data_IF_792555017270
#
_entry.id   IF_792555017270
#
_cell.length_a   1.000
_cell.length_b   1.000
_cell.length_c   1.000
_cell.angle_alpha   90.00
_cell.angle_beta   90.00
_cell.angle_gamma   90.00
#
_symmetry.space_group_name_H-M   'P 1'
#
loop_
_entity.id
_entity.type
_entity.pdbx_description
1 polymer ?
#
# COMPACT_ATOMS: atom_id res chain seq x y z
N UNK A 1 -8.75 -3.08 -19.39
CA UNK A 1 -7.63 -3.39 -18.37
C UNK A 1 -7.57 -3.74 -17.02
N UNK A 2 -6.59 -4.71 -16.56
CA UNK A 2 -7.29 -4.90 -15.00
C UNK A 2 -7.07 -3.92 -14.06
N UNK A 3 -6.66 -2.98 -14.76
CA UNK A 3 -6.62 -1.43 -13.90
C UNK A 3 -7.82 -0.82 -14.04
N UNK A 4 -9.18 -1.06 -15.12
CA UNK A 4 -10.14 -0.54 -15.18
C UNK A 4 -11.07 -1.04 -14.14
N UNK A 5 -10.81 -2.28 -14.40
CA UNK A 5 -11.62 -3.24 -13.57
C UNK A 5 -11.84 -3.18 -11.97
N UNK A 6 -10.10 -2.76 -11.45
CA UNK A 6 -10.21 -2.69 -9.94
C UNK A 6 -10.78 -1.26 -9.71
N UNK A 7 -10.62 -0.28 -10.74
CA UNK A 7 -11.27 1.06 -10.45
C UNK A 7 -12.45 1.21 -10.32
N UNK A 8 -13.50 0.11 -11.32
CA UNK A 8 -14.97 0.62 -10.80
C UNK A 8 -15.65 0.28 -9.45
N UNK A 9 -14.65 -0.79 -8.76
CA UNK A 9 -14.97 -1.22 -7.49
C UNK A 9 -14.70 -0.04 -6.20
N UNK A 10 -14.42 1.03 -6.45
CA UNK A 10 -14.34 2.59 -6.03
C UNK A 10 -13.30 1.74 -4.88
N UNK A 11 -12.58 0.81 -4.45
CA UNK A 11 -11.84 0.22 -3.03
C UNK A 11 -10.92 1.66 -2.90
N UNK A 12 -10.63 1.26 -1.61
CA UNK A 12 -9.22 2.43 -0.77
C UNK A 12 -8.17 1.77 -1.50
N UNK A 13 -8.15 0.16 -1.38
CA UNK A 13 -6.83 -0.28 -1.66
C UNK A 13 -7.54 -1.40 -3.21
N UNK A 14 -6.54 -1.10 -4.20
CA UNK A 14 -6.16 -1.85 -5.53
C UNK A 14 -5.41 -3.33 -5.16
N UNK A 15 -6.73 -4.41 -5.49
CA UNK A 15 -6.03 -5.59 -5.43
C UNK A 15 -5.76 -6.74 -6.64
N UNK A 16 -3.73 -6.45 -6.76
CA UNK A 16 -4.38 -7.78 -7.95
C UNK A 16 -3.18 -9.05 -7.96
N UNK A 17 -3.78 -10.22 -8.71
CA UNK A 17 -3.16 -11.51 -8.59
C UNK A 17 -1.92 -11.90 -8.99
N UNK A 18 -1.62 -10.49 -9.67
CA UNK A 18 0.00 -10.83 -10.65
C UNK A 18 0.95 -9.00 -10.21
N UNK A 19 1.77 -9.30 -10.31
CA UNK A 19 2.84 -7.89 -10.48
C UNK A 19 2.77 -7.69 -12.09
N UNK A 20 1.83 -6.26 -12.15
CA UNK A 20 1.50 -5.75 -13.52
C UNK A 20 2.17 -4.11 -13.56
N UNK A 21 2.51 -3.26 -14.64
CA UNK A 21 2.20 -1.62 -14.52
C UNK A 21 0.94 -1.33 -14.23
N UNK A 22 0.46 -0.73 -13.27
CA UNK A 22 -0.41 -0.57 -13.18
C UNK A 22 -0.76 1.84 -12.85
N UNK A 23 0.40 1.91 -12.44
CA UNK A 23 0.46 3.42 -12.47
C UNK A 23 0.18 4.54 -13.28
N UNK A 24 0.81 4.24 -14.83
CA UNK A 24 0.61 5.12 -15.44
C UNK A 24 -1.03 4.41 -16.24
N UNK A 25 -1.60 3.53 -16.08
CA UNK A 25 -2.93 2.96 -16.86
C UNK A 25 -3.74 3.96 -15.39
N UNK A 26 -3.37 3.92 -14.58
CA UNK A 26 -4.92 4.34 -13.02
C UNK A 26 -4.75 5.87 -13.24
N UNK A 27 -3.32 6.61 -13.74
CA UNK A 27 -3.92 7.99 -13.96
C UNK A 27 -4.49 8.32 -15.24
N UNK A 28 -4.27 7.58 -16.67
CA UNK A 28 -4.63 7.73 -17.59
C UNK A 28 -6.52 7.63 -17.82
N UNK A 29 -6.59 6.72 -16.69
CA UNK A 29 -7.88 6.44 -16.65
C UNK A 29 -8.45 7.04 -15.23
N UNK A 30 -7.74 8.66 -14.91
CA UNK A 30 -8.55 9.64 -13.93
C UNK A 30 -8.47 9.13 -12.67
N UNK A 31 -7.29 8.26 -11.78
CA UNK A 31 -6.92 7.97 -11.03
C UNK A 31 -6.49 8.89 -9.83
N UNK A 32 -6.39 10.46 -9.95
CA UNK A 32 -6.43 11.93 -10.08
C UNK A 32 -7.41 11.76 -8.84
N UNK A 33 -8.89 11.19 -9.27
CA UNK A 33 -10.20 11.65 -8.65
C UNK A 33 -10.86 10.27 -8.30
N UNK A 34 -9.83 8.82 -8.11
CA UNK A 34 -10.21 7.94 -7.71
C UNK A 34 -10.07 7.47 -6.12
N UNK A 35 -10.57 6.87 -5.18
CA UNK A 35 -10.53 6.93 -3.62
C UNK A 35 -9.10 5.93 -3.41
N UNK A 36 -8.71 5.12 -4.21
CA UNK A 36 -7.67 4.08 -3.81
C UNK A 36 -6.07 4.90 -3.00
N UNK A 37 -5.89 4.02 -1.96
CA UNK A 37 -4.96 4.96 -1.22
C UNK A 37 -3.80 3.43 -1.95
N UNK A 38 -3.69 3.14 -1.57
CA UNK A 38 -2.81 1.47 -1.97
C UNK A 38 -3.51 0.71 -3.09
N UNK A 39 -2.06 0.34 -3.63
CA UNK A 39 -2.06 -1.21 -4.17
C UNK A 39 -1.23 -2.26 -3.77
N UNK A 40 -2.30 -3.47 -3.48
CA UNK A 40 -2.07 -4.78 -3.38
C UNK A 40 -1.44 -5.49 -4.67
N UNK A 41 -0.09 -6.71 -3.94
CA UNK A 41 0.47 -7.15 -5.58
C UNK A 41 1.24 -8.26 -5.20
N UNK A 42 0.89 -9.61 -5.77
CA UNK A 42 2.38 -9.65 -5.68
C UNK A 42 4.00 -9.73 -6.03
N UNK A 43 5.13 -9.96 -5.39
CA UNK A 43 6.24 -9.97 -5.44
C UNK A 43 7.01 -10.98 -5.58
N UNK A 44 7.62 -11.77 -6.71
CA UNK A 44 8.60 -13.07 -6.68
C UNK A 44 7.25 -13.52 -5.43
N UNK A 45 8.31 -13.94 -4.78
CA UNK A 45 7.37 -15.11 -3.56
C UNK A 45 6.40 -14.57 -2.35
N UNK A 46 6.74 -12.92 -2.81
CA UNK A 46 6.26 -12.03 -1.33
C UNK A 46 4.90 -11.45 -2.11
N UNK A 47 4.42 -10.88 -0.97
CA UNK A 47 3.35 -9.71 -1.32
C UNK A 47 4.15 -8.25 -0.94
N UNK A 48 3.44 -7.19 -2.27
CA UNK A 48 4.17 -5.55 -1.90
C UNK A 48 2.41 -4.99 -1.16
N UNK A 49 2.90 -4.40 -0.50
CA UNK A 49 1.48 -3.19 -0.45
C UNK A 49 2.38 -2.19 -0.84
N UNK A 50 2.13 -1.00 -1.78
CA UNK A 50 2.58 0.52 -2.06
C UNK A 50 1.39 1.09 -1.91
N UNK A 51 1.72 2.49 -1.36
CA UNK A 51 0.99 3.96 -1.49
C UNK A 51 0.54 4.64 -3.05
N UNK A 52 -0.84 4.78 -3.11
CA UNK A 52 -0.80 5.49 -4.49
C UNK A 52 -0.66 6.58 -4.11
N UNK A 53 0.12 7.35 -4.99
CA UNK A 53 0.64 8.75 -5.17
C UNK A 53 -0.52 9.65 -5.40
N UNK A 54 -0.69 11.06 -5.25
CA UNK A 54 -1.28 11.77 -5.24
C UNK A 54 -1.62 12.43 -7.09
N UNK A 55 -0.88 12.31 -7.60
CA UNK A 55 -0.77 12.44 -8.84
C UNK A 55 0.42 11.60 -9.60
N UNK A 56 0.34 11.44 -11.45
CA UNK A 56 1.96 11.13 -11.97
C UNK A 56 2.79 11.33 -11.68
N UNK A 57 2.91 12.39 -11.37
CA UNK A 57 4.39 13.59 -11.49
C UNK A 57 4.78 13.36 -10.04
N UNK A 58 3.46 13.66 -9.01
CA UNK A 58 4.08 12.97 -7.60
C UNK A 58 4.29 11.58 -7.00
N UNK A 59 4.82 10.64 -8.01
CA UNK A 59 5.14 9.40 -7.96
C UNK A 59 6.13 8.75 -7.06
N UNK A 60 6.60 9.54 -6.12
CA UNK A 60 7.32 9.08 -4.85
C UNK A 60 6.82 9.52 -3.77
N UNK A 61 5.56 10.80 -4.12
CA UNK A 61 4.71 10.81 -2.74
C UNK A 61 3.70 9.94 -2.44
N UNK A 62 3.06 9.80 -1.17
CA UNK A 62 1.77 8.78 -1.27
C UNK A 62 0.93 9.68 -0.55
N UNK A 63 -0.65 9.33 -0.93
CA UNK A 63 -1.60 10.00 -0.46
C UNK A 63 -1.50 9.56 0.94
N UNK A 64 -1.75 8.49 1.35
CA UNK A 64 -1.59 7.47 2.88
C UNK A 64 -0.20 6.89 3.11
N UNK A 65 0.79 7.66 3.60
CA UNK A 65 2.28 6.99 3.80
C UNK A 65 2.13 5.83 5.30
N UNK A 66 3.11 4.62 5.31
CA UNK A 66 2.92 4.10 6.33
C UNK A 66 3.91 4.51 7.52
N UNK A 67 3.39 3.97 8.83
CA UNK A 67 3.98 4.41 9.86
C UNK A 67 5.00 4.64 10.11
N UNK A 68 5.58 5.67 10.79
CA UNK A 68 6.69 6.35 10.88
C UNK A 68 7.80 5.70 11.90
N UNK A 69 7.16 5.06 12.45
CA UNK A 69 7.80 3.88 13.34
C UNK A 69 7.49 2.69 12.39
N UNK A 70 7.53 2.36 11.02
CA UNK A 70 7.75 1.35 10.28
C UNK A 70 9.05 2.11 9.37
N UNK A 71 9.53 2.88 9.31
CA UNK A 71 10.12 3.75 8.03
C UNK A 71 11.80 2.99 8.20
N UNK A 72 12.34 2.36 7.40
CA UNK A 72 13.43 1.54 7.02
C UNK A 72 13.48 0.75 7.67
N UNK A 73 12.41 0.00 8.37
CA UNK A 73 12.63 -0.93 9.44
C UNK A 73 12.63 -2.02 7.95
N UNK A 74 13.64 -3.51 8.88
CA UNK A 74 14.15 -4.75 7.84
C UNK A 74 13.62 -5.70 9.39
N UNK A 75 13.29 -7.10 8.22
CA UNK A 75 12.81 -8.09 9.17
C UNK A 75 12.32 -8.14 10.65
N UNK A 76 13.14 -8.60 11.80
CA UNK A 76 12.79 -8.61 12.68
C UNK A 76 12.27 -7.20 13.62
N UNK A 77 12.80 -6.30 12.92
CA UNK A 77 12.77 -4.63 13.40
C UNK A 77 10.59 -4.66 13.72
N UNK A 78 11.24 -4.67 11.62
CA UNK A 78 9.76 -4.28 11.69
C UNK A 78 8.92 -5.57 11.93
N UNK A 79 8.60 -6.59 12.03
CA UNK A 79 8.18 -7.51 13.20
C UNK A 79 8.21 -7.46 14.00
N UNK A 80 8.77 -6.60 15.17
CA UNK A 80 8.63 -6.26 16.31
C UNK A 80 7.78 -4.69 16.96
N UNK A 81 7.53 -4.43 15.56
CA UNK A 81 7.11 -3.02 15.66
C UNK A 81 5.60 -3.10 15.22
N UNK A 82 4.92 -3.86 13.95
CA UNK A 82 4.35 -4.22 13.13
C UNK A 82 2.97 -4.98 14.23
N UNK A 83 3.78 -5.57 14.95
CA UNK A 83 3.05 -7.18 15.44
C UNK A 83 2.95 -8.29 14.02
N UNK A 84 3.14 -8.22 13.30
CA UNK A 84 2.80 -8.90 11.61
C UNK A 84 4.37 -9.43 11.68
N UNK A 85 4.03 -11.29 11.82
CA UNK A 85 5.31 -11.97 11.90
C UNK A 85 5.86 -12.06 10.71
N UNK A 86 5.13 -12.00 9.09
CA UNK A 86 5.51 -11.85 8.12
C UNK A 86 6.21 -10.53 7.07
N UNK A 87 6.58 -9.95 8.58
CA UNK A 87 7.33 -8.60 8.45
C UNK A 87 8.43 -8.78 7.41
N UNK A 88 8.94 -8.30 6.08
CA UNK A 88 10.07 -8.33 5.24
C UNK A 88 10.70 -6.94 5.76
N UNK A 89 9.81 -5.62 5.11
CA UNK A 89 10.79 -4.57 4.76
C UNK A 89 9.64 -3.49 4.92
N UNK A 90 9.59 -1.92 5.46
CA UNK A 90 9.34 -1.11 5.24
C UNK A 90 9.99 0.22 4.37
N UNK A 91 10.00 1.18 4.03
CA UNK A 91 10.91 1.76 2.91
C UNK A 91 11.04 2.60 4.03
N UNK A 92 11.96 3.63 4.10
CA UNK A 92 12.42 4.72 4.61
C UNK A 92 11.52 5.87 4.50
N UNK A 93 11.08 6.23 3.01
CA UNK A 93 10.50 6.77 2.76
C UNK A 93 8.67 6.59 2.89
N UNK A 94 8.21 5.71 3.21
CA UNK A 94 7.30 5.39 3.90
C UNK A 94 6.12 5.29 2.40
N UNK A 95 6.30 4.77 1.36
CA UNK A 95 5.72 4.47 0.27
C UNK A 95 5.70 3.08 -0.14
N UNK A 96 6.62 1.98 0.42
CA UNK A 96 6.44 0.36 0.01
C UNK A 96 6.33 -0.14 1.35
N UNK A 97 6.03 -1.42 1.74
CA UNK A 97 6.09 -2.40 2.12
C UNK A 97 5.87 -3.61 1.50
N UNK A 98 6.82 -4.44 2.12
CA UNK A 98 7.04 -6.02 1.64
C UNK A 98 6.53 -7.09 2.99
N UNK A 99 5.66 -8.04 2.56
CA UNK A 99 5.19 -9.19 4.02
C UNK A 99 5.44 -10.40 3.30
N UNK A 100 5.73 -11.21 3.85
CA UNK A 100 5.76 -12.76 3.09
C UNK A 100 4.95 -13.28 2.57
N UNK A 101 3.28 -12.89 3.24
CA UNK A 101 2.04 -13.25 2.76
C UNK A 101 1.30 -12.47 2.40
N UNK A 102 0.32 -12.57 1.32
CA UNK A 102 -0.91 -11.75 1.38
C UNK A 102 -1.74 -11.73 2.70
N UNK A 103 -2.13 -12.38 3.27
CA UNK A 103 -2.67 -12.37 4.59
C UNK A 103 -2.13 -11.06 5.84
N UNK A 104 -0.45 -11.82 5.53
CA UNK A 104 0.33 -10.46 6.25
C UNK A 104 -0.12 -9.01 5.84
N UNK A 105 0.29 -8.96 4.07
CA UNK A 105 0.10 -7.22 3.84
C UNK A 105 -1.35 -6.92 4.02
N UNK A 106 -2.11 -7.67 4.12
CA UNK A 106 -3.79 -7.64 4.70
C UNK A 106 -3.54 -6.99 5.80
N UNK A 107 -3.28 -7.68 6.94
CA UNK A 107 -2.87 -7.08 8.01
C UNK A 107 -2.27 -5.90 8.30
N UNK A 108 -1.27 -5.37 7.25
CA UNK A 108 -0.71 -3.86 7.51
C UNK A 108 -1.57 -3.02 6.84
N UNK A 109 -2.45 -3.02 5.37
CA UNK A 109 -2.90 -2.76 4.81
C UNK A 109 -4.68 -2.31 5.97
N UNK A 110 -4.83 -3.12 7.15
CA UNK A 110 -6.32 -3.06 8.03
C UNK A 110 -5.91 -2.12 9.21
N UNK A 111 -4.48 -1.94 9.12
CA UNK A 111 -3.87 -1.15 10.10
C UNK A 111 -4.16 0.53 9.77
N UNK A 112 -3.58 0.80 8.36
CA UNK A 112 -3.50 1.75 7.54
C UNK A 112 -4.71 2.33 7.33
N UNK A 113 -5.89 1.86 7.26
CA UNK A 113 -7.27 2.23 7.43
C UNK A 113 -7.86 1.93 8.71
N UNK A 114 -7.76 1.93 9.51
CA UNK A 114 -8.18 1.89 11.61
C UNK A 114 -7.59 2.76 12.03
N UNK A 115 -6.28 3.68 11.46
CA UNK A 115 -6.12 4.83 12.19
C UNK A 115 -6.57 6.17 12.08
N UNK A 116 -7.20 6.13 10.54
CA UNK A 116 -7.67 7.10 10.46
C UNK A 116 -8.65 7.99 11.33
N UNK A 117 -9.49 7.00 12.36
CA UNK A 117 -10.39 6.84 13.29
C UNK A 117 -9.91 7.84 14.56
N UNK A 118 -8.77 7.63 14.77
CA UNK A 118 -8.47 8.30 16.13
C UNK A 118 -7.72 9.64 16.03
N UNK A 119 -7.40 9.75 15.17
CA UNK A 119 -7.70 11.59 14.42
C UNK A 119 -8.22 12.42 14.34
N UNK A 120 -9.58 12.09 15.05
CA UNK A 120 -11.02 12.84 15.03
C UNK A 120 -10.95 13.28 16.57
N UNK A 121 -10.46 12.67 17.46
CA UNK A 121 -10.77 12.83 19.00
C UNK A 121 -9.35 13.34 19.54
N UNK A 122 -8.78 14.10 19.58
CA UNK A 122 -7.94 15.10 20.05
C UNK A 122 -8.42 16.82 19.18
#
# INVERSE_FOLDING_TARGET
>A
SLVAAAMKEGATCLEFNSAIPWLEPFFELGGERHPAQFVLMPKGEHWKLRGVPPTYERRMDVRNPFPESWAGLLDEDLKRVSGIPGAIFCHKGRFISVWETREDALRALRMMTNTSKEKENE
#
